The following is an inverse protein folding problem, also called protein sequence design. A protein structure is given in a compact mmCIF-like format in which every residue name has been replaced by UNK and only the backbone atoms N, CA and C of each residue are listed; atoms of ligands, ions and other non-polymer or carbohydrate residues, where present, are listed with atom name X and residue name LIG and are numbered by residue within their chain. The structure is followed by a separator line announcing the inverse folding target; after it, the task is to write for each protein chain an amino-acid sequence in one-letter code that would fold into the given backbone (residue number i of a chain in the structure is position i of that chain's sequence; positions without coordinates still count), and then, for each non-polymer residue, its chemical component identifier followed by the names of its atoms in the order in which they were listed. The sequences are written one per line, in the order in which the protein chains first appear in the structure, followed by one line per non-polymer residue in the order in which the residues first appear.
data_IF_142807442707
#
_entry.id   IF_142807442707
#
_cell.length_a   1.000
_cell.length_b   1.000
_cell.length_c   1.000
_cell.angle_alpha   90.00
_cell.angle_beta   90.00
_cell.angle_gamma   90.00
#
_symmetry.space_group_name_H-M   'P 1'
#
loop_
_entity.id
_entity.type
_entity.pdbx_description
1 polymer ?
#
# COMPACT_ATOMS: atom_id res chain seq x y z
N UNK A 1 -20.70 -19.96 -7.89
CA UNK A 1 -19.85 -18.29 -7.68
C UNK A 1 -18.36 -18.06 -7.71
N UNK A 2 -18.35 -17.18 -8.54
CA UNK A 2 -16.68 -17.34 -8.54
C UNK A 2 -16.17 -16.95 -7.18
N UNK A 3 -15.01 -17.10 -7.20
CA UNK A 3 -14.18 -17.24 -5.32
C UNK A 3 -13.30 -16.20 -5.89
N UNK A 4 -12.81 -14.90 -5.77
CA UNK A 4 -11.41 -14.82 -5.95
C UNK A 4 -10.91 -14.46 -4.46
N UNK A 5 -9.53 -15.00 -3.75
CA UNK A 5 -9.02 -14.66 -2.85
C UNK A 5 -8.37 -13.08 -3.31
N UNK A 6 -8.67 -12.43 -2.61
CA UNK A 6 -7.75 -10.59 -2.03
C UNK A 6 -6.77 -11.23 -1.02
N UNK A 7 -5.06 -10.55 -1.79
CA UNK A 7 -4.14 -11.09 -0.81
C UNK A 7 -3.46 -9.78 -0.52
N UNK A 8 -2.98 -9.00 -1.66
CA UNK A 8 -2.02 -7.69 -1.54
C UNK A 8 -3.20 -6.32 -0.93
N UNK A 9 -4.33 -6.61 -1.28
CA UNK A 9 -5.19 -5.46 -1.00
C UNK A 9 -5.88 -5.82 0.40
N UNK A 10 -6.28 -6.95 0.90
CA UNK A 10 -6.56 -6.89 2.66
C UNK A 10 -5.82 -5.60 3.58
N UNK A 11 -4.87 -5.59 3.40
CA UNK A 11 -4.58 -4.37 4.77
C UNK A 11 -5.31 -3.11 4.57
N UNK A 12 -5.43 -2.66 3.38
CA UNK A 12 -5.94 -1.41 2.28
C UNK A 12 -7.82 -1.81 2.06
N UNK A 13 -7.89 -2.72 2.38
CA UNK A 13 -9.38 -2.75 2.82
C UNK A 13 -10.00 -2.90 4.21
N UNK A 14 -9.20 -3.83 5.19
CA UNK A 14 -9.29 -3.63 6.80
C UNK A 14 -9.37 -2.37 7.04
N UNK A 15 -8.33 -1.21 6.65
CA UNK A 15 -8.22 -0.30 7.43
C UNK A 15 -9.76 0.45 6.59
N UNK A 16 -9.69 0.29 5.34
CA UNK A 16 -11.49 1.57 4.84
C UNK A 16 -12.68 0.32 5.27
N UNK A 17 -12.83 -0.51 6.21
CA UNK A 17 -14.02 -1.47 6.91
C UNK A 17 -13.77 -0.69 8.14
N UNK A 18 -12.34 -0.42 8.79
CA UNK A 18 -12.47 0.03 10.34
C UNK A 18 -13.03 1.92 10.25
N UNK A 19 -12.76 2.59 9.19
CA UNK A 19 -13.06 3.78 9.02
C UNK A 19 -14.46 4.23 8.11
N UNK A 20 -15.10 3.02 7.98
CA UNK A 20 -16.45 2.89 7.14
C UNK A 20 -17.36 3.49 7.48
N UNK A 21 -18.34 4.54 6.81
CA UNK A 21 -19.54 5.45 7.49
C UNK A 21 -20.64 4.43 7.88
N UNK A 22 -20.62 3.20 7.74
CA UNK A 22 -21.71 2.75 7.91
C UNK A 22 -21.35 1.06 8.07
N UNK A 23 -19.67 0.86 8.91
CA UNK A 23 -19.58 -0.40 9.04
C UNK A 23 -20.18 -1.37 10.08
N UNK A 24 -21.16 -0.54 10.94
CA UNK A 24 -22.01 -1.71 11.07
C UNK A 24 -23.36 -2.26 10.49
N UNK A 25 -23.49 -1.62 9.18
CA UNK A 25 -24.65 -2.40 8.53
C UNK A 25 -24.01 -3.24 7.63
N UNK A 26 -24.11 -4.59 7.63
CA UNK A 26 -23.38 -5.68 6.72
C UNK A 26 -24.24 -5.57 5.56
N UNK A 27 -25.21 -5.17 5.29
CA UNK A 27 -26.04 -4.66 3.88
C UNK A 27 -25.29 -3.32 3.09
N UNK A 28 -24.40 -2.58 3.61
CA UNK A 28 -24.43 -1.28 3.33
C UNK A 28 -23.17 -1.67 1.63
N UNK A 29 -23.02 -0.84 1.04
CA UNK A 29 -22.33 -1.07 -0.25
C UNK A 29 -20.85 -0.13 0.40
N UNK A 30 -19.89 -1.90 -0.40
CA UNK A 30 -18.52 -1.47 0.34
C UNK A 30 -18.10 -0.21 -0.28
N UNK A 31 -18.61 0.55 -1.47
CA UNK A 31 -17.97 1.66 -2.24
C UNK A 31 -18.73 2.61 -2.15
N UNK A 32 -18.85 3.32 -0.96
CA UNK A 32 -20.03 5.11 -0.98
C UNK A 32 -19.36 6.12 -1.72
N UNK A 33 -19.67 7.25 -1.33
CA UNK A 33 -19.43 8.19 -1.87
C UNK A 33 -19.72 8.94 -0.56
N UNK A 34 -18.43 9.67 -0.18
CA UNK A 34 -18.38 10.51 1.66
C UNK A 34 -18.26 11.66 1.69
N UNK A 35 -18.65 12.74 0.70
CA UNK A 35 -18.65 13.57 0.17
C UNK A 35 -19.71 14.24 -0.83
N UNK A 36 -20.69 15.46 -0.31
CA UNK A 36 -21.23 16.06 -0.99
C UNK A 36 -22.86 15.68 -0.51
N UNK A 37 -23.71 16.30 -1.65
CA UNK A 37 -25.27 15.73 -1.71
C UNK A 37 -25.53 14.28 -1.47
N UNK A 38 -24.69 13.76 -2.07
CA UNK A 38 -24.86 12.15 -2.38
C UNK A 38 -23.77 11.17 -1.04
N UNK A 39 -23.47 11.72 0.24
CA UNK A 39 -23.25 10.85 1.04
C UNK A 39 -23.89 9.78 1.12
N UNK A 40 -23.53 8.99 1.85
CA UNK A 40 -23.45 6.98 1.95
C UNK A 40 -24.27 6.68 0.67
N UNK A 41 -24.00 7.28 -0.06
CA UNK A 41 -24.69 6.83 -1.22
C UNK A 41 -24.01 5.52 -2.20
N UNK A 42 -24.14 4.28 -2.86
CA UNK A 42 -22.99 3.91 -4.01
C UNK A 42 -22.32 4.86 -4.73
N UNK A 43 -21.60 4.28 -4.85
CA UNK A 43 -20.51 5.13 -5.89
C UNK A 43 -20.79 4.71 -7.47
N UNK A 44 -21.28 5.74 -8.26
CA UNK A 44 -21.87 4.92 -9.61
C UNK A 44 -20.05 5.05 -10.43
N UNK A 45 -20.39 4.20 -11.55
CA UNK A 45 -19.30 4.39 -12.24
C UNK A 45 -18.57 5.62 -12.68
N UNK A 46 -19.40 6.48 -13.36
CA UNK A 46 -18.60 7.96 -13.39
C UNK A 46 -18.15 8.36 -12.75
N UNK A 47 -18.33 8.34 -10.92
CA UNK A 47 -17.48 8.58 -10.18
C UNK A 47 -16.41 7.78 -9.96
N UNK A 48 -16.39 6.80 -9.82
CA UNK A 48 -15.04 5.65 -9.87
C UNK A 48 -14.36 5.87 -10.59
N UNK A 49 -14.93 6.69 -12.60
CA UNK A 49 -13.85 6.69 -13.56
C UNK A 49 -13.17 8.10 -13.17
N UNK A 50 -14.23 9.37 -12.60
CA UNK A 50 -13.25 10.50 -12.32
C UNK A 50 -12.75 10.09 -10.64
N UNK A 51 -12.45 9.60 -10.19
CA UNK A 51 -11.38 8.89 -9.15
C UNK A 51 -10.28 8.21 -9.82
N UNK A 52 -10.53 7.87 -10.72
CA UNK A 52 -9.00 6.99 -11.30
C UNK A 52 -8.31 7.84 -12.22
N UNK A 53 -8.76 9.11 -12.52
CA UNK A 53 -8.69 9.80 -13.41
C UNK A 53 -7.94 10.88 -12.93
N UNK A 54 -8.26 11.59 -11.75
CA UNK A 54 -7.56 11.87 -10.40
C UNK A 54 -6.63 11.63 -9.61
N UNK A 55 -6.55 10.40 -9.62
CA UNK A 55 -5.49 9.77 -9.43
C UNK A 55 -4.20 9.15 -10.08
N UNK A 56 -4.35 9.39 -11.26
CA UNK A 56 -3.65 8.99 -12.52
C UNK A 56 -2.84 10.26 -12.68
N UNK A 57 -3.47 11.55 -13.00
CA UNK A 57 -2.81 13.03 -12.49
C UNK A 57 -2.03 12.91 -11.48
N UNK A 58 -2.22 12.69 -9.99
CA UNK A 58 -1.73 12.83 -9.07
C UNK A 58 -0.65 12.00 -8.51
N UNK A 59 -0.31 10.96 -10.17
CA UNK A 59 0.37 9.91 -9.58
C UNK A 59 1.56 9.98 -10.80
N UNK A 60 1.19 11.26 -11.35
CA UNK A 60 2.51 11.60 -12.58
C UNK A 60 2.36 10.80 -13.66
N UNK A 61 1.29 10.10 -13.94
CA UNK A 61 1.46 8.75 -15.35
C UNK A 61 0.81 9.61 -16.14
N UNK A 62 1.79 9.66 -17.08
CA UNK A 62 1.98 10.24 -18.52
C UNK A 62 0.67 9.13 -19.48
N UNK A 63 0.71 8.08 -19.05
CA UNK A 63 -0.13 6.93 -20.34
C UNK A 63 -1.69 7.08 -19.88
N UNK A 64 -2.14 6.95 -20.80
CA UNK A 64 -4.00 6.93 -20.39
C UNK A 64 -4.18 5.67 -19.96
N UNK A 65 -4.55 5.76 -18.66
CA UNK A 65 -5.24 5.09 -17.54
C UNK A 65 -6.88 4.69 -17.86
N UNK A 66 -7.73 3.68 -17.99
CA UNK A 66 -8.91 3.63 -18.31
C UNK A 66 -9.24 1.90 -17.45
N UNK A 67 -10.11 1.71 -16.58
CA UNK A 67 -10.51 0.88 -15.85
C UNK A 67 -10.39 -0.72 -16.28
N UNK A 68 -10.67 -0.74 -17.85
CA UNK A 68 -10.13 -1.90 -18.18
C UNK A 68 -8.34 -2.52 -18.03
N UNK A 69 -7.68 -1.35 -17.80
CA UNK A 69 -6.18 -1.73 -18.16
C UNK A 69 -6.30 -2.18 -16.98
N UNK A 70 -6.64 -1.97 -15.74
CA UNK A 70 -6.06 -2.82 -14.51
C UNK A 70 -6.31 -4.46 -14.85
N UNK A 71 -7.63 -4.59 -15.35
CA UNK A 71 -7.56 -6.16 -15.58
C UNK A 71 -6.43 -6.43 -16.56
N UNK A 72 -6.26 -5.94 -17.39
CA UNK A 72 -5.25 -6.68 -18.77
C UNK A 72 -4.25 -6.33 -18.20
N UNK A 73 -3.35 -5.41 -17.44
CA UNK A 73 -2.43 -5.52 -16.50
C UNK A 73 -2.01 -6.21 -15.47
N UNK A 74 -2.84 -7.20 -14.68
CA UNK A 74 -3.02 -8.10 -14.46
C UNK A 74 -2.83 -8.92 -14.40
N UNK A 75 -3.81 -9.83 -15.96
CA UNK A 75 -3.80 -10.86 -16.23
C UNK A 75 -2.40 -10.93 -16.93
N UNK A 76 -1.83 -9.80 -17.77
CA UNK A 76 -0.50 -10.28 -18.48
C UNK A 76 0.64 -10.45 -16.73
N UNK A 77 0.57 -10.01 -15.86
CA UNK A 77 1.20 -10.47 -14.79
C UNK A 77 1.27 -11.98 -14.61
N UNK A 78 -0.01 -11.97 -14.00
CA UNK A 78 -0.88 -13.77 -13.64
C UNK A 78 0.04 -14.52 -14.95
N UNK A 79 -0.28 -14.35 -16.03
CA UNK A 79 0.29 -15.31 -17.49
C UNK A 79 1.58 -16.03 -16.80
N UNK A 80 2.40 -15.30 -16.15
CA UNK A 80 3.95 -15.75 -16.07
C UNK A 80 4.05 -16.64 -14.71
N UNK A 81 2.72 -16.36 -13.77
CA UNK A 81 2.88 -17.75 -12.76
C UNK A 81 2.02 -18.39 -13.08
N UNK A 82 0.85 -18.34 -13.77
CA UNK A 82 -0.75 -19.22 -13.35
C UNK A 82 -0.62 -19.75 -14.73
N UNK A 83 -1.73 -21.24 -14.83
CA UNK A 83 -1.36 -21.94 -15.76
C UNK A 83 -2.51 -21.20 -16.60
N UNK A 84 -3.36 -21.54 -17.56
CA UNK A 84 -4.61 -20.94 -18.43
C UNK A 84 -5.93 -21.15 -17.51
N UNK A 85 -6.20 -22.51 -17.28
CA UNK A 85 -7.21 -22.79 -16.37
C UNK A 85 -7.59 -22.30 -15.21
N UNK A 86 -6.35 -21.98 -14.47
CA UNK A 86 -5.95 -21.38 -13.41
C UNK A 86 -6.28 -19.55 -12.92
N UNK A 87 -6.05 -19.12 -14.68
CA UNK A 87 -6.52 -18.12 -14.67
C UNK A 87 -7.89 -17.87 -15.27
N UNK A 88 -8.64 -18.47 -15.77
CA UNK A 88 -9.97 -18.92 -16.27
C UNK A 88 -10.61 -18.55 -14.83
N UNK A 89 -10.25 -19.32 -13.89
CA UNK A 89 -10.92 -19.43 -12.38
C UNK A 89 -10.80 -18.47 -11.68
N UNK A 90 -9.49 -17.77 -11.78
CA UNK A 90 -9.09 -16.44 -11.20
C UNK A 90 -9.85 -15.69 -11.75
N UNK A 91 -9.64 -15.07 -12.85
CA UNK A 91 -10.84 -13.93 -13.90
C UNK A 91 -11.89 -14.21 -14.07
N UNK A 92 -12.26 -15.17 -13.74
CA UNK A 92 -14.11 -15.40 -14.14
C UNK A 92 -13.68 -15.78 -15.72
N UNK A 93 -13.04 -16.25 -16.50
CA UNK A 93 -13.36 -16.78 -17.72
C UNK A 93 -14.11 -18.18 -17.39
N UNK A 94 -14.96 -18.40 -18.72
CA UNK A 94 -15.35 -19.91 -19.04
C UNK A 94 -13.62 -20.33 -18.83
N UNK A 95 -14.25 -21.90 -18.63
CA UNK A 95 -13.24 -23.14 -18.52
C UNK A 95 -13.13 -23.48 -20.06
N UNK A 96 -11.80 -23.51 -20.72
CA UNK A 96 -11.61 -23.54 -21.89
C UNK A 96 -12.26 -22.05 -23.62
N UNK A 97 -11.82 -20.97 -22.60
CA UNK A 97 -11.94 -19.61 -23.29
C UNK A 97 -11.02 -19.59 -23.91
N UNK A 98 -10.77 -19.14 -25.14
CA UNK A 98 -9.39 -18.47 -25.75
C UNK A 98 -8.89 -17.32 -25.45
N UNK A 99 -9.55 -16.68 -24.04
CA UNK A 99 -9.24 -15.85 -23.35
C UNK A 99 -7.47 -15.66 -23.04
N UNK A 100 -7.29 -17.10 -22.25
CA UNK A 100 -6.40 -16.80 -21.51
C UNK A 100 -4.70 -16.75 -23.06
N UNK A 101 -5.20 -17.19 -24.03
CA UNK A 101 -4.17 -16.99 -25.20
C UNK A 101 -3.88 -15.50 -25.71
N UNK A 102 -4.43 -14.54 -24.87
CA UNK A 102 -4.05 -13.47 -25.18
C UNK A 102 -2.72 -12.98 -24.32
N UNK A 103 -2.66 -13.61 -23.39
CA UNK A 103 -1.47 -13.16 -22.38
C UNK A 103 -0.31 -14.30 -22.05
N UNK A 104 -0.66 -15.64 -22.57
CA UNK A 104 -0.17 -16.52 -22.35
C UNK A 104 0.80 -16.95 -23.89
N UNK A 105 1.83 -16.67 -23.82
CA UNK A 105 2.88 -17.40 -25.05
C UNK A 105 4.00 -17.80 -24.31
N UNK A 106 4.05 -19.10 -24.46
CA UNK A 106 4.69 -20.11 -24.36
C UNK A 106 5.66 -19.91 -24.72
N UNK A 107 6.93 -19.40 -24.37
CA UNK A 107 8.17 -19.87 -25.09
C UNK A 107 8.96 -21.32 -25.31
N UNK A 108 9.93 -21.69 -25.87
CA UNK A 108 10.34 -23.11 -25.72
C UNK A 108 11.39 -23.21 -24.92
N UNK A 109 12.16 -21.30 -24.32
CA UNK A 109 12.71 -21.44 -23.03
C UNK A 109 11.95 -21.69 -21.75
N UNK A 110 10.58 -20.94 -21.69
CA UNK A 110 10.12 -21.21 -20.68
C UNK A 110 9.24 -23.01 -20.49
N UNK A 111 9.28 -24.01 -21.37
CA UNK A 111 9.11 -25.13 -21.31
C UNK A 111 10.48 -25.89 -21.06
N UNK A 112 11.68 -25.52 -21.32
CA UNK A 112 12.63 -25.89 -20.84
C UNK A 112 12.85 -26.09 -19.76
N UNK A 113 12.99 -24.88 -19.23
CA UNK A 113 12.86 -24.35 -17.70
C UNK A 113 12.20 -25.27 -16.67
N UNK A 114 10.80 -25.23 -17.28
CA UNK A 114 9.78 -26.45 -16.41
C UNK A 114 10.40 -28.16 -16.46
N UNK A 115 10.66 -28.25 -17.60
CA UNK A 115 11.54 -29.38 -17.84
C UNK A 115 12.77 -29.65 -16.87
N UNK A 116 13.67 -28.40 -16.60
CA UNK A 116 14.51 -28.57 -15.99
C UNK A 116 14.39 -28.95 -14.34
N UNK A 117 13.40 -28.21 -13.94
CA UNK A 117 13.22 -28.00 -12.99
C UNK A 117 12.14 -29.21 -12.16
N UNK A 118 11.26 -29.79 -12.91
CA UNK A 118 10.95 -31.58 -12.60
C UNK A 118 11.75 -32.62 -13.06
N UNK A 119 12.86 -32.34 -13.22
CA UNK A 119 13.96 -33.32 -13.03
C UNK A 119 14.89 -32.49 -12.35
N UNK A 120 15.02 -31.69 -11.39
CA UNK A 120 15.61 -30.93 -10.35
C UNK A 120 17.09 -30.66 -10.72
N UNK A 121 16.96 -30.12 -11.93
CA UNK A 121 17.79 -29.23 -12.13
C UNK A 121 18.42 -27.92 -11.99
N UNK A 122 16.87 -27.40 -11.62
CA UNK A 122 17.17 -25.87 -11.24
C UNK A 122 16.13 -25.61 -9.96
N UNK A 123 16.45 -24.91 -9.57
CA UNK A 123 16.08 -24.40 -7.87
C UNK A 123 14.69 -23.43 -8.54
N UNK A 124 13.23 -23.26 -7.79
CA UNK A 124 12.58 -22.86 -7.68
C UNK A 124 12.91 -21.25 -7.74
N UNK A 125 12.94 -20.49 -8.06
CA UNK A 125 13.10 -19.23 -7.82
C UNK A 125 11.63 -18.64 -7.10
N UNK A 126 11.57 -18.38 -5.66
CA UNK A 126 10.79 -17.73 -4.86
C UNK A 126 10.60 -16.01 -5.38
N UNK A 127 9.70 -16.24 -6.29
CA UNK A 127 9.17 -15.34 -6.92
C UNK A 127 8.38 -14.52 -6.24
N UNK A 128 8.75 -13.82 -5.03
CA UNK A 128 7.71 -12.73 -4.24
C UNK A 128 7.36 -11.56 -4.95
N UNK A 129 6.17 -11.61 -5.33
CA UNK A 129 5.57 -10.62 -6.16
C UNK A 129 6.03 -9.03 -5.14
N UNK A 130 6.22 -8.03 -5.98
CA UNK A 130 6.84 -6.72 -5.46
C UNK A 130 5.73 -5.69 -4.55
N UNK A 131 4.59 -6.04 -4.51
CA UNK A 131 3.12 -5.72 -4.42
C UNK A 131 2.20 -6.80 -3.08
N UNK A 132 3.68 -7.46 -1.85
CA UNK A 132 3.58 -8.37 -1.26
C UNK A 132 3.08 -7.80 0.07
N UNK A 133 2.21 -8.12 0.94
CA UNK A 133 2.27 -7.46 2.78
C UNK A 133 3.62 -7.46 3.47
N UNK A 134 3.57 -6.58 4.17
CA UNK A 134 4.57 -6.44 4.93
C UNK A 134 4.33 -7.10 6.37
N UNK A 135 4.70 -8.05 6.75
CA UNK A 135 4.11 -8.53 7.99
C UNK A 135 5.29 -7.97 9.66
N UNK A 136 4.75 -7.07 10.62
CA UNK A 136 5.36 -6.28 11.29
C UNK A 136 6.20 -7.33 12.26
N UNK A 137 7.58 -7.03 12.42
CA UNK A 137 8.73 -8.34 12.86
C UNK A 137 8.11 -8.65 14.55
N UNK A 138 7.63 -7.03 15.17
CA UNK A 138 6.86 -6.66 16.88
C UNK A 138 5.75 -7.39 16.95
N UNK A 139 4.81 -6.71 16.01
CA UNK A 139 3.86 -7.02 16.60
C UNK A 139 2.86 -7.78 15.63
N UNK A 140 3.19 -8.61 14.75
CA UNK A 140 2.80 -9.31 13.59
C UNK A 140 1.67 -8.93 12.85
N UNK A 141 1.18 -7.66 13.22
CA UNK A 141 0.55 -7.07 12.10
C UNK A 141 0.68 -6.75 10.50
N UNK A 142 -0.31 -7.52 9.92
CA UNK A 142 0.55 -7.23 8.62
C UNK A 142 -0.53 -5.83 7.81
N UNK A 143 0.61 -5.12 7.40
CA UNK A 143 0.63 -3.71 6.99
C UNK A 143 0.72 -3.81 5.67
N UNK A 144 0.34 -2.55 4.54
CA UNK A 144 0.16 -2.79 3.42
C UNK A 144 1.99 -2.51 2.49
N UNK A 145 1.93 -2.77 1.73
CA UNK A 145 3.02 -2.99 0.91
C UNK A 145 4.28 -1.49 0.59
N UNK A 146 3.38 -0.37 0.97
CA UNK A 146 3.74 0.50 0.61
C UNK A 146 3.89 1.47 2.42
N UNK A 147 3.74 0.62 2.98
CA UNK A 147 3.59 0.99 4.14
C UNK A 147 5.04 1.45 4.87
N UNK A 148 5.47 2.70 5.13
CA UNK A 148 6.91 2.73 5.64
C UNK A 148 6.44 1.73 7.27
N UNK A 149 5.52 2.74 8.02
CA UNK A 149 5.40 2.35 9.20
C UNK A 149 4.35 1.52 9.46
N UNK A 150 4.35 0.66 10.81
CA UNK A 150 3.44 -0.25 11.36
C UNK A 150 2.25 0.65 12.03
N UNK A 151 1.11 0.06 11.34
CA UNK A 151 -0.27 0.81 11.56
C UNK A 151 -0.41 0.69 13.40
N UNK A 152 -0.20 -0.15 13.86
CA UNK A 152 -0.42 -1.08 15.29
C UNK A 152 0.70 -0.07 16.08
N UNK A 153 2.30 -0.40 16.36
CA UNK A 153 2.77 0.05 16.85
C UNK A 153 3.99 1.09 16.44
N UNK A 154 3.75 1.95 15.33
CA UNK A 154 4.42 2.89 14.53
C UNK A 154 5.61 2.58 14.41
N UNK A 155 6.35 1.16 14.21
CA UNK A 155 7.79 0.92 13.80
C UNK A 155 7.83 0.82 12.43
N UNK A 156 9.01 1.52 12.30
CA UNK A 156 9.57 1.30 11.25
C UNK A 156 9.84 0.18 10.15
N UNK A 157 8.84 -0.21 9.01
CA UNK A 157 8.60 -1.41 8.17
C UNK A 157 10.37 -1.46 7.14
N UNK A 158 10.30 0.08 6.51
CA UNK A 158 11.41 -0.02 5.70
C UNK A 158 13.15 0.34 5.81
N UNK A 159 13.48 -0.51 5.56
CA UNK A 159 14.82 -0.22 5.90
C UNK A 159 15.73 1.33 5.15
N UNK A 160 14.97 2.07 4.28
CA UNK A 160 15.73 2.73 3.70
C UNK A 160 15.06 4.05 4.50
N UNK A 161 13.92 4.30 4.64
CA UNK A 161 13.17 4.93 5.72
C UNK A 161 14.10 4.80 7.16
N UNK A 162 14.60 3.72 7.65
CA UNK A 162 15.24 3.76 8.56
C UNK A 162 16.80 4.64 8.61
N UNK A 163 17.46 4.01 7.09
CA UNK A 163 18.62 4.80 7.29
C UNK A 163 18.54 6.50 6.97
N UNK A 164 17.27 6.70 6.41
CA UNK A 164 16.70 8.47 5.95
C UNK A 164 17.22 9.12 7.99
N UNK A 165 16.14 8.71 8.81
CA UNK A 165 16.08 8.53 9.96
C UNK A 165 17.58 9.15 10.60
N UNK A 166 18.16 7.50 10.33
CA UNK A 166 19.49 7.65 10.79
C UNK A 166 20.60 9.12 10.47
N UNK A 167 20.02 9.28 9.17
CA UNK A 167 20.91 10.15 8.57
C UNK A 167 20.76 11.82 9.25
N UNK A 168 19.28 12.23 9.57
CA UNK A 168 18.82 13.40 10.13
C UNK A 168 18.66 12.97 11.36
N UNK A 169 18.87 11.66 12.40
CA UNK A 169 19.46 12.13 13.89
C UNK A 169 20.76 12.42 13.91
N UNK A 170 21.86 11.78 12.57
CA UNK A 170 23.16 11.84 12.62
C UNK A 170 23.52 14.09 12.56
N UNK A 171 22.35 14.45 11.80
CA UNK A 171 22.15 15.98 11.73
C UNK A 171 21.82 16.87 12.49
N UNK A 172 21.42 16.48 13.37
CA UNK A 172 20.40 17.22 14.49
C UNK A 172 21.61 17.94 15.08
N UNK A 173 22.73 17.47 15.75
CA UNK A 173 23.81 18.37 16.55
C UNK A 173 24.17 19.04 15.58
N UNK A 174 24.29 19.05 14.63
CA UNK A 174 25.52 20.27 13.86
C UNK A 174 23.95 21.20 13.68
N UNK A 175 23.02 20.93 13.04
CA UNK A 175 22.32 21.74 13.29
C UNK A 175 21.34 22.93 14.59
N UNK A 176 21.31 22.21 15.65
CA UNK A 176 21.33 22.10 17.40
C UNK A 176 22.11 23.45 17.58
N UNK A 177 23.66 22.86 16.95
CA UNK A 177 24.92 23.92 17.30
C UNK A 177 24.74 25.62 16.08
N UNK A 178 24.15 25.17 15.14
CA UNK A 178 24.27 26.60 14.12
C UNK A 178 23.03 27.53 14.85
N UNK A 179 21.94 26.54 15.65
CA UNK A 179 20.48 27.31 16.34
C UNK A 179 21.20 27.90 17.38
N UNK A 180 22.28 27.39 18.24
CA UNK A 180 22.75 28.07 19.42
C UNK A 180 23.77 29.02 19.34
N UNK A 181 24.06 29.27 18.07
CA UNK A 181 25.10 30.43 17.44
C UNK A 181 24.24 31.53 17.44
N UNK A 182 22.84 31.71 17.11
CA UNK A 182 22.22 32.97 16.62
C UNK A 182 21.13 33.31 17.69
N UNK A 183 21.85 34.56 18.56
CA UNK A 183 21.15 34.82 19.69
C UNK A 183 19.60 34.94 19.28
N UNK A 184 19.10 35.01 18.54
CA UNK A 184 17.69 35.21 18.11
C UNK A 184 16.73 34.11 18.33
N UNK A 185 17.52 33.05 17.99
CA UNK A 185 16.96 31.72 17.71
C UNK A 185 17.12 31.19 19.62
N UNK A 186 18.11 31.30 19.94
CA UNK A 186 18.12 31.06 21.96
C UNK A 186 17.05 31.52 22.40
N UNK A 187 16.44 32.93 21.87
CA UNK A 187 15.78 33.93 22.83
C UNK A 187 14.42 33.47 22.38
N UNK A 188 13.99 32.54 21.46
CA UNK A 188 12.83 32.21 21.08
C UNK A 188 12.62 31.04 21.75
N UNK A 189 13.86 29.91 21.13
CA UNK A 189 13.82 28.84 22.26
C UNK A 189 13.24 28.92 23.58
N UNK A 190 14.36 29.74 24.40
CA UNK A 190 13.85 30.24 25.82
C UNK A 190 12.18 30.49 25.80
N UNK A 191 12.06 31.31 25.55
CA UNK A 191 10.47 32.03 25.18
C UNK A 191 9.40 30.59 25.09
N UNK A 192 9.72 29.53 23.94
CA UNK A 192 9.19 28.26 23.76
C UNK A 192 9.07 27.48 25.15
N UNK A 193 10.43 27.30 25.45
CA UNK A 193 10.71 26.57 26.87
C UNK A 193 9.89 27.13 28.20
N UNK A 194 9.73 28.33 28.46
CA UNK A 194 9.05 28.95 29.62
C UNK A 194 7.23 28.83 29.11
N UNK A 195 6.74 28.90 27.97
CA UNK A 195 5.26 28.65 27.49
C UNK A 195 5.05 27.33 27.92
N UNK A 196 5.61 26.54 27.57
CA UNK A 196 6.11 25.00 27.96
C UNK A 196 5.71 24.02 29.63
N UNK A 197 6.58 25.46 30.29
CA UNK A 197 6.70 24.56 31.35
C UNK A 197 5.50 25.31 32.20
N UNK A 198 4.86 26.61 31.87
CA UNK A 198 3.83 26.97 32.56
C UNK A 198 2.38 26.65 31.90
N UNK A 199 2.55 25.41 30.58
CA UNK A 199 1.16 24.93 30.57
C UNK A 199 1.40 23.79 31.00
N UNK A 200 2.53 23.21 31.36
CA UNK A 200 3.00 21.77 32.50
C UNK A 200 2.16 22.38 33.98
N UNK A 201 2.82 23.48 34.37
CA UNK A 201 1.99 23.31 35.75
C UNK A 201 0.91 23.77 35.86
N UNK A 202 0.32 24.77 34.53
CA UNK A 202 -1.26 24.38 34.56
C UNK A 202 -2.30 23.54 34.22
N UNK A 203 -1.41 22.22 33.83
CA UNK A 203 -1.46 21.11 33.47
C UNK A 203 -1.80 20.12 34.98
N UNK A 204 -0.53 20.20 36.27
CA UNK A 204 -0.42 19.34 37.49
C UNK A 204 0.28 18.16 37.24
N UNK A 205 1.37 18.28 36.47
CA UNK A 205 1.98 17.28 35.87
C UNK A 205 3.19 17.74 36.25
N UNK A 206 3.82 16.89 37.62
CA UNK A 206 5.22 17.02 37.84
C UNK A 206 6.93 16.92 36.42
N UNK A 207 7.33 17.71 37.23
CA UNK A 207 8.73 17.86 36.19
C UNK A 207 9.94 16.87 36.98
N UNK A 208 9.63 16.00 35.98
CA UNK A 208 11.00 15.02 35.76
C UNK A 208 11.90 15.35 35.13
#
# INVERSE_FOLDING_TARGET
MIRVRVIFSVPYLASWLDIHPQKDNPDAYLWILIRGKCNGKPMQYSAFRKLIGMLTEKAGIKKRVYNHLFRHSRSTELAQHLTESQMEAHLGWVHGSDMPSVYVHLSGKQVDDAMLRIYGMTKKEDMIPELTSKTCPICEKINSPTSKFCSRCGRILDLAVALELEELENKIPELMEVLLRSPEAVGIMQKMYAKKVAEKKNKGEALD
#
